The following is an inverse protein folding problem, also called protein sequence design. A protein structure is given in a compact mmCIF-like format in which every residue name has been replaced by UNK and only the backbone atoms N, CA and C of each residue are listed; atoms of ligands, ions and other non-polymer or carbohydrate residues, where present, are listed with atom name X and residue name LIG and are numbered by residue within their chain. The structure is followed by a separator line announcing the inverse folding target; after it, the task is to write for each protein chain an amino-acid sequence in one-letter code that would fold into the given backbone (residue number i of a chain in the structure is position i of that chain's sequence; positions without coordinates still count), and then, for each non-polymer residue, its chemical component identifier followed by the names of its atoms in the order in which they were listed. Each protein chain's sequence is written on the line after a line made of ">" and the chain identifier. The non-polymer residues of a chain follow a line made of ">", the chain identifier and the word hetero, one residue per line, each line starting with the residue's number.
data_IF_031526012226
#
_entry.id   IF_031526012226
#
_cell.length_a   1.000
_cell.length_b   1.000
_cell.length_c   1.000
_cell.angle_alpha   90.00
_cell.angle_beta   90.00
_cell.angle_gamma   90.00
#
_symmetry.space_group_name_H-M   'P 1'
#
loop_
_entity.id
_entity.type
_entity.pdbx_description
1 polymer ?
#
# COMPACT_ATOMS: atom_id res chain seq x y z
N UNK A 1 83.53 -51.06 2.64
CA UNK A 1 82.19 -50.55 2.85
C UNK A 1 83.04 -49.02 1.63
N UNK A 2 81.79 -49.00 0.39
CA UNK A 2 82.87 -47.94 -0.35
C UNK A 2 82.79 -46.64 -0.14
N UNK A 3 83.84 -46.14 -0.08
CA UNK A 3 84.37 -44.65 0.06
C UNK A 3 84.57 -44.21 -1.30
N UNK A 4 83.60 -43.97 -1.88
CA UNK A 4 84.42 -42.84 -3.24
C UNK A 4 84.20 -41.58 -2.95
N UNK A 5 85.50 -40.96 -3.10
CA UNK A 5 85.42 -39.60 -2.56
C UNK A 5 85.15 -38.68 -4.37
N UNK A 6 84.42 -38.43 -3.93
CA UNK A 6 83.92 -37.26 -5.29
C UNK A 6 85.34 -35.75 -5.55
N UNK A 7 86.30 -36.51 -6.64
CA UNK A 7 87.25 -35.44 -6.73
C UNK A 7 86.41 -34.52 -7.76
N UNK A 8 87.01 -32.85 -7.60
CA UNK A 8 86.23 -32.12 -8.45
C UNK A 8 87.33 -31.66 -9.12
N UNK A 9 87.43 -31.40 -10.36
CA UNK A 9 87.90 -30.78 -11.31
C UNK A 9 87.66 -29.03 -11.32
N UNK A 10 88.59 -28.10 -11.00
CA UNK A 10 88.39 -27.16 -10.96
C UNK A 10 88.20 -26.33 -12.59
N UNK A 11 86.89 -25.49 -12.43
CA UNK A 11 86.64 -24.63 -13.31
C UNK A 11 85.20 -25.30 -13.99
N UNK A 12 84.84 -26.20 -13.91
CA UNK A 12 83.64 -27.10 -14.60
C UNK A 12 82.28 -26.92 -13.55
N UNK A 13 81.39 -26.01 -13.89
CA UNK A 13 80.15 -26.26 -12.99
C UNK A 13 79.54 -27.08 -12.98
N UNK A 14 79.53 -27.34 -11.68
CA UNK A 14 78.62 -28.85 -11.33
C UNK A 14 77.33 -29.04 -12.32
N UNK A 15 77.24 -30.06 -13.10
CA UNK A 15 75.59 -30.30 -13.63
C UNK A 15 74.92 -30.44 -12.43
N UNK A 16 73.54 -29.62 -12.95
CA UNK A 16 72.04 -29.70 -11.63
C UNK A 16 72.31 -31.25 -11.53
N UNK A 17 72.75 -31.81 -10.04
CA UNK A 17 72.35 -32.89 -9.52
C UNK A 17 71.36 -32.96 -9.30
N UNK A 18 70.28 -33.47 -9.91
CA UNK A 18 68.56 -33.37 -9.46
C UNK A 18 68.05 -33.93 -8.81
N UNK A 19 68.27 -33.73 -7.29
CA UNK A 19 68.21 -34.54 -6.05
C UNK A 19 66.69 -34.73 -6.35
N UNK A 20 66.44 -35.76 -6.49
CA UNK A 20 64.85 -36.51 -6.76
C UNK A 20 64.40 -36.96 -5.08
N UNK A 21 63.93 -35.64 -4.42
CA UNK A 21 63.54 -36.41 -3.03
C UNK A 21 62.37 -36.56 -2.73
N UNK A 22 61.71 -37.67 -3.04
CA UNK A 22 60.75 -38.17 -2.81
C UNK A 22 59.80 -37.54 -1.73
N UNK A 23 58.88 -36.52 -2.22
CA UNK A 23 57.99 -35.70 -1.45
C UNK A 23 56.79 -36.36 -1.21
N UNK A 24 56.16 -37.01 -0.45
CA UNK A 24 54.67 -37.19 -0.31
C UNK A 24 54.05 -36.20 -1.30
N UNK A 25 52.37 -36.55 -1.46
CA UNK A 25 51.68 -35.76 -2.58
C UNK A 25 51.68 -34.41 -1.23
N UNK A 26 51.47 -34.77 -0.09
CA UNK A 26 50.94 -34.01 1.03
C UNK A 26 51.65 -32.74 1.21
N UNK A 27 53.05 -32.53 0.84
CA UNK A 27 54.30 -31.95 0.71
C UNK A 27 54.47 -31.35 -0.40
N UNK A 28 54.12 -32.34 -1.51
CA UNK A 28 53.54 -31.09 -2.50
C UNK A 28 52.34 -30.06 -2.55
N UNK A 29 51.31 -30.65 -2.34
CA UNK A 29 50.35 -29.60 -2.17
C UNK A 29 49.93 -28.57 -1.03
N UNK A 30 50.97 -28.83 -0.16
CA UNK A 30 51.68 -27.64 1.04
C UNK A 30 52.24 -26.56 0.51
N UNK A 31 52.73 -27.19 -0.56
CA UNK A 31 54.05 -26.07 -0.95
C UNK A 31 52.86 -25.29 -2.05
N UNK A 32 52.25 -25.84 -2.94
CA UNK A 32 51.45 -25.32 -3.69
C UNK A 32 50.68 -24.53 -3.29
N UNK A 33 49.58 -24.82 -2.23
CA UNK A 33 48.77 -24.19 -1.45
C UNK A 33 49.64 -22.48 -0.70
N UNK A 34 50.77 -22.65 -0.16
CA UNK A 34 51.90 -21.46 0.29
C UNK A 34 52.22 -21.12 -0.91
N UNK A 35 52.87 -21.56 -2.08
CA UNK A 35 52.71 -20.13 -3.20
C UNK A 35 51.30 -19.36 -3.81
N UNK A 36 50.49 -20.24 -3.83
CA UNK A 36 48.93 -19.53 -3.58
C UNK A 36 48.62 -18.57 -2.96
N UNK A 37 48.90 -18.49 -1.47
CA UNK A 37 49.16 -17.99 -0.63
C UNK A 37 49.92 -16.93 0.16
N UNK A 38 51.41 -16.91 -0.68
CA UNK A 38 52.27 -15.78 -0.81
C UNK A 38 51.51 -14.40 -0.79
N UNK A 39 51.08 -14.25 -1.93
CA UNK A 39 51.01 -12.95 -2.64
C UNK A 39 49.15 -12.54 -1.70
N UNK A 40 48.35 -13.52 -1.42
CA UNK A 40 47.10 -12.86 -0.81
C UNK A 40 47.71 -13.08 1.14
N UNK A 41 46.94 -12.01 0.96
CA UNK A 41 47.40 -11.28 2.52
C UNK A 41 46.26 -11.87 3.30
N UNK A 42 46.17 -11.93 4.40
CA UNK A 42 45.01 -12.47 5.33
C UNK A 42 43.77 -11.35 4.86
N UNK A 43 42.62 -12.46 4.87
CA UNK A 43 41.01 -11.58 4.55
C UNK A 43 40.79 -10.31 5.50
N UNK A 44 40.44 -9.39 4.68
CA UNK A 44 39.68 -8.20 5.47
C UNK A 44 38.62 -8.91 7.11
N UNK A 45 38.96 -7.95 8.01
CA UNK A 45 38.51 -8.52 9.45
C UNK A 45 37.20 -8.42 9.15
N UNK A 46 36.38 -8.70 10.16
CA UNK A 46 34.80 -8.41 9.98
C UNK A 46 34.07 -7.26 9.99
N UNK A 47 34.86 -6.32 10.51
CA UNK A 47 34.61 -4.85 10.64
C UNK A 47 34.49 -4.46 8.98
N UNK A 48 35.04 -4.96 7.81
CA UNK A 48 35.26 -4.22 6.90
C UNK A 48 34.53 -5.12 5.76
N UNK A 49 34.06 -5.99 5.92
CA UNK A 49 32.86 -7.29 5.22
C UNK A 49 31.20 -6.70 5.73
N UNK A 50 30.60 -5.55 5.05
CA UNK A 50 29.72 -5.65 4.51
C UNK A 50 28.69 -6.46 4.83
N UNK A 51 28.18 -7.23 6.09
CA UNK A 51 27.13 -8.69 5.60
C UNK A 51 26.64 -8.16 4.59
N UNK A 52 26.44 -9.11 3.15
CA UNK A 52 25.56 -9.17 2.50
C UNK A 52 24.09 -9.40 3.21
N UNK A 53 22.96 -8.29 2.98
CA UNK A 53 21.98 -8.83 3.38
C UNK A 53 20.89 -10.03 2.83
N UNK A 54 21.29 -11.30 3.15
CA UNK A 54 20.23 -12.14 2.72
C UNK A 54 19.14 -11.84 2.55
N UNK A 55 18.07 -11.24 1.43
CA UNK A 55 16.76 -10.93 1.46
C UNK A 55 15.92 -12.69 1.95
N UNK A 56 15.65 -12.49 3.54
CA UNK A 56 15.26 -12.94 4.21
C UNK A 56 13.67 -12.40 4.36
N UNK A 57 13.00 -12.51 3.13
CA UNK A 57 11.65 -11.83 3.69
C UNK A 57 10.79 -12.79 4.53
N UNK A 58 9.94 -12.12 5.37
CA UNK A 58 9.09 -13.28 6.70
C UNK A 58 10.32 -13.90 7.56
N UNK A 59 9.97 -13.24 8.78
CA UNK A 59 10.22 -13.72 10.33
C UNK A 59 11.19 -12.17 10.68
N UNK A 60 10.64 -11.69 12.07
CA UNK A 60 11.24 -11.16 12.88
C UNK A 60 12.30 -11.78 13.26
N UNK A 61 13.77 -11.84 12.61
CA UNK A 61 14.76 -12.54 13.14
C UNK A 61 15.53 -10.91 13.92
N UNK A 62 15.76 -11.54 15.40
CA UNK A 62 16.46 -10.60 16.47
C UNK A 62 17.79 -10.60 15.69
N UNK A 63 17.99 -9.11 15.50
CA UNK A 63 18.97 -8.68 15.17
C UNK A 63 19.80 -8.15 15.80
N UNK A 64 21.04 -7.88 15.86
CA UNK A 64 21.73 -7.02 16.22
C UNK A 64 21.63 -5.73 16.83
N UNK A 65 21.54 -5.45 18.29
CA UNK A 65 20.80 -4.52 18.93
C UNK A 65 21.87 -3.00 18.05
N UNK A 66 23.51 -3.42 17.85
CA UNK A 66 24.38 -2.39 17.72
C UNK A 66 23.83 -2.15 15.79
N UNK A 67 23.05 -3.10 15.15
CA UNK A 67 22.99 -2.93 13.74
C UNK A 67 21.28 -1.72 14.24
N UNK A 68 21.25 -0.30 13.56
CA UNK A 68 20.44 0.44 13.55
C UNK A 68 18.77 -0.19 12.50
N UNK A 69 17.98 0.26 12.46
CA UNK A 69 16.99 0.12 11.40
C UNK A 69 17.87 1.20 10.01
N UNK A 70 17.46 0.28 9.13
CA UNK A 70 17.99 0.86 7.57
C UNK A 70 16.71 0.71 6.41
N UNK A 71 15.86 0.71 7.45
CA UNK A 71 14.39 0.55 6.76
C UNK A 71 14.16 1.77 6.25
N UNK A 72 14.30 2.10 5.03
CA UNK A 72 13.40 3.56 4.36
C UNK A 72 12.33 4.12 4.56
N UNK A 73 12.24 5.61 5.34
CA UNK A 73 10.97 5.80 5.95
C UNK A 73 11.15 6.73 4.72
N UNK A 74 9.35 6.44 4.63
CA UNK A 74 8.62 7.97 3.52
C UNK A 74 9.17 9.11 4.28
N UNK A 75 9.82 9.72 2.87
CA UNK A 75 9.57 11.44 3.33
C UNK A 75 8.76 11.82 3.43
N UNK A 76 7.15 11.74 2.83
CA UNK A 76 6.09 12.08 2.24
C UNK A 76 5.08 11.42 3.33
N UNK A 77 4.43 11.56 4.20
CA UNK A 77 3.37 11.24 5.06
C UNK A 77 2.22 10.85 3.66
N UNK A 78 2.09 10.18 3.25
CA UNK A 78 0.80 9.83 1.97
C UNK A 78 -0.35 10.37 3.10
N UNK A 79 -0.75 11.42 2.82
CA UNK A 79 -2.07 12.24 3.29
C UNK A 79 -3.70 10.87 2.78
N UNK A 80 -3.93 10.14 4.00
CA UNK A 80 -4.98 9.49 3.88
C UNK A 80 -6.22 10.11 2.91
N UNK A 81 -6.19 9.31 1.70
CA UNK A 81 -7.06 9.29 0.63
C UNK A 81 -8.32 9.67 1.35
N UNK A 82 -8.94 10.81 1.36
CA UNK A 82 -10.24 11.45 1.77
C UNK A 82 -10.90 10.28 0.69
N UNK A 83 -12.48 9.66 1.41
CA UNK A 83 -12.95 8.49 0.22
C UNK A 83 -13.74 9.64 -0.59
N UNK A 84 -13.91 8.98 -1.87
CA UNK A 84 -14.60 9.57 -2.81
C UNK A 84 -16.69 9.99 -2.72
N UNK A 85 -16.79 10.70 -3.29
CA UNK A 85 -18.26 10.79 -3.29
C UNK A 85 -19.14 9.76 -3.59
N UNK A 86 -18.60 8.51 -4.50
CA UNK A 86 -19.86 7.82 -4.46
C UNK A 86 -19.09 6.55 -3.55
N UNK A 87 -17.85 6.36 -3.01
CA UNK A 87 -17.65 5.55 -1.48
C UNK A 87 -18.17 5.82 -0.72
N UNK A 88 -18.06 7.08 -0.09
CA UNK A 88 -19.28 7.44 1.08
C UNK A 88 -20.57 7.29 0.79
N UNK A 89 -21.22 7.34 -0.44
CA UNK A 89 -22.40 7.34 -0.61
C UNK A 89 -23.02 5.49 -0.32
N UNK A 90 -22.13 4.70 -1.07
CA UNK A 90 -21.70 2.98 -0.92
C UNK A 90 -22.01 2.88 0.57
N UNK A 91 -20.97 3.38 1.51
CA UNK A 91 -20.87 3.50 2.87
C UNK A 91 -21.73 3.49 3.40
N UNK A 92 -22.65 4.87 3.18
CA UNK A 92 -23.97 5.04 4.04
C UNK A 92 -25.27 4.23 3.49
N UNK A 93 -25.17 3.67 2.34
CA UNK A 93 -26.32 2.26 1.83
C UNK A 93 -25.60 1.27 2.89
N UNK A 94 -24.31 0.75 2.81
CA UNK A 94 -24.28 -0.49 3.46
C UNK A 94 -24.29 -0.20 4.94
N UNK A 95 -24.16 0.89 5.77
CA UNK A 95 -24.55 1.24 7.18
C UNK A 95 -26.38 1.23 7.30
N UNK A 96 -26.97 1.60 6.06
CA UNK A 96 -28.47 1.32 6.42
C UNK A 96 -28.54 0.01 6.30
N UNK A 97 -28.25 -0.68 5.30
CA UNK A 97 -28.62 -2.21 4.86
C UNK A 97 -28.30 -2.67 6.80
N UNK A 98 -26.91 -2.84 7.02
CA UNK A 98 -26.88 -3.25 8.64
C UNK A 98 -27.53 -2.92 9.73
N UNK A 99 -28.05 -1.73 9.86
CA UNK A 99 -29.58 -1.03 10.17
C UNK A 99 -30.42 -1.38 10.61
N UNK A 100 -31.16 -1.70 9.49
CA UNK A 100 -32.37 -2.65 8.78
C UNK A 100 -31.89 -3.89 9.37
N UNK A 101 -31.25 -4.52 9.40
CA UNK A 101 -30.87 -5.71 9.62
C UNK A 101 -30.74 -5.86 11.12
N UNK A 102 -30.19 -4.94 11.85
CA UNK A 102 -29.70 -5.60 13.34
C UNK A 102 -31.26 -6.04 14.47
N UNK A 103 -30.99 -7.31 14.58
CA UNK A 103 -31.71 -8.37 15.07
C UNK A 103 -31.67 -7.96 16.45
N UNK A 104 -31.21 -6.94 17.33
CA UNK A 104 -31.75 -6.85 18.47
C UNK A 104 -32.96 -5.34 18.11
N UNK A 105 -32.96 -4.70 16.74
CA UNK A 105 -33.96 -3.38 17.31
C UNK A 105 -35.14 -4.21 16.50
N UNK A 106 -34.69 -5.05 15.62
CA UNK A 106 -36.22 -5.50 15.09
C UNK A 106 -36.85 -6.44 16.28
N UNK A 107 -35.88 -6.73 17.10
CA UNK A 107 -36.90 -7.52 18.29
C UNK A 107 -37.65 -6.60 19.58
N UNK A 108 -36.91 -5.44 19.40
CA UNK A 108 -37.35 -4.39 20.12
C UNK A 108 -38.05 -3.43 20.05
N UNK A 109 -38.81 -3.64 18.52
CA UNK A 109 -39.82 -3.15 18.16
C UNK A 109 -41.17 -3.79 17.76
N UNK A 110 -40.58 -4.76 17.35
CA UNK A 110 -41.81 -5.90 17.81
C UNK A 110 -42.47 -5.75 19.53
N UNK A 111 -41.77 -6.22 20.05
CA UNK A 111 -42.11 -5.47 21.65
C UNK A 111 -43.10 -4.39 21.78
N UNK A 112 -42.53 -2.93 21.17
CA UNK A 112 -43.48 -1.93 21.16
C UNK A 112 -44.57 -2.18 20.49
N UNK A 113 -44.53 -2.87 19.47
CA UNK A 113 -45.60 -3.39 18.57
C UNK A 113 -46.73 -4.01 19.64
N UNK A 114 -46.53 -5.11 20.15
CA UNK A 114 -46.54 -6.06 21.31
C UNK A 114 -47.45 -5.06 22.21
N UNK A 115 -47.21 -3.83 22.78
CA UNK A 115 -47.77 -3.03 23.31
C UNK A 115 -46.90 -2.89 25.04
N UNK A 116 -45.82 -3.48 24.91
CA UNK A 116 -44.73 -3.55 25.85
C UNK A 116 -44.27 -2.20 26.10
N UNK A 117 -44.34 -1.27 27.47
CA UNK A 117 -43.17 -0.50 27.70
C UNK A 117 -41.70 -0.90 27.60
N UNK A 118 -40.95 -0.50 27.04
CA UNK A 118 -39.31 -0.63 27.31
C UNK A 118 -39.48 0.41 28.23
N UNK A 119 -38.07 -0.25 28.62
CA UNK A 119 -37.18 0.64 29.72
C UNK A 119 -36.67 2.02 29.11
N UNK A 120 -36.34 2.58 29.58
CA UNK A 120 -36.10 4.17 29.26
C UNK A 120 -34.71 4.19 28.65
N UNK A 121 -33.59 2.96 28.80
CA UNK A 121 -32.29 3.22 28.10
C UNK A 121 -32.61 1.98 26.92
N UNK A 122 -33.67 1.25 27.12
CA UNK A 122 -33.74 1.01 25.71
C UNK A 122 -34.88 1.58 24.56
N UNK A 123 -35.67 2.58 25.16
CA UNK A 123 -35.78 3.25 24.08
C UNK A 123 -35.16 4.42 23.77
N UNK A 124 -34.56 4.82 24.60
CA UNK A 124 -33.19 6.38 24.08
C UNK A 124 -32.32 5.20 22.54
N UNK A 125 -32.26 3.93 22.85
CA UNK A 125 -31.46 2.82 22.08
C UNK A 125 -32.08 2.81 20.68
N UNK A 126 -33.75 2.65 20.76
CA UNK A 126 -34.40 2.52 19.06
C UNK A 126 -34.36 4.15 18.65
N UNK A 127 -34.80 5.08 19.38
CA UNK A 127 -34.95 6.62 19.00
C UNK A 127 -33.62 6.52 18.41
N UNK A 128 -32.71 6.95 19.02
CA UNK A 128 -30.66 6.87 18.36
C UNK A 128 -30.80 6.19 17.40
N UNK A 129 -31.41 4.84 17.46
CA UNK A 129 -31.20 3.82 15.70
C UNK A 129 -31.92 4.62 14.84
N UNK A 130 -33.36 5.03 15.17
CA UNK A 130 -34.01 5.17 13.76
C UNK A 130 -33.72 6.81 13.81
N UNK A 131 -33.14 7.71 14.28
CA UNK A 131 -32.87 9.23 14.38
C UNK A 131 -31.34 9.11 13.08
N UNK A 132 -30.48 7.94 13.02
CA UNK A 132 -29.30 7.57 12.37
C UNK A 132 -29.60 7.01 10.93
N UNK A 133 -30.96 5.93 11.35
CA UNK A 133 -31.78 5.57 9.60
C UNK A 133 -31.87 6.54 8.82
N UNK A 134 -32.39 7.68 9.63
CA UNK A 134 -33.42 8.70 8.92
C UNK A 134 -32.10 9.93 8.40
N UNK A 135 -31.07 10.02 9.18
CA UNK A 135 -30.19 10.73 8.48
C UNK A 135 -29.54 10.27 7.31
N UNK A 136 -29.54 8.72 7.60
CA UNK A 136 -28.78 7.83 5.94
C UNK A 136 -29.82 8.34 5.03
N UNK A 137 -30.87 7.99 5.24
CA UNK A 137 -31.87 7.64 4.34
C UNK A 137 -32.12 9.33 3.52
N UNK A 138 -31.97 10.30 4.27
CA UNK A 138 -31.86 11.67 3.90
C UNK A 138 -30.34 12.11 2.85
N UNK A 139 -29.38 11.28 3.58
CA UNK A 139 -28.16 11.64 3.10
C UNK A 139 -27.96 10.76 1.45
N UNK A 140 -28.58 9.65 1.41
CA UNK A 140 -28.99 9.38 0.22
C UNK A 140 -29.96 10.06 -0.60
N UNK A 141 -30.88 10.52 -0.72
CA UNK A 141 -32.02 11.35 -1.03
C UNK A 141 -33.25 9.97 -0.94
N UNK A 142 -33.55 8.84 -0.67
CA UNK A 142 -34.59 8.23 -0.51
C UNK A 142 -35.77 9.05 0.09
N UNK A 143 -35.13 9.98 0.88
CA UNK A 143 -36.63 10.22 1.61
C UNK A 143 -37.34 12.04 0.75
N UNK A 144 -38.29 11.82 0.07
CA UNK A 144 -38.56 13.07 -0.72
C UNK A 144 -38.81 14.01 0.34
N UNK A 145 -38.04 14.78 0.26
CA UNK A 145 -38.47 16.37 1.23
C UNK A 145 -40.02 16.48 0.69
N UNK A 146 -40.71 16.90 1.44
CA UNK A 146 -42.21 17.48 1.34
C UNK A 146 -41.89 19.35 1.56
N UNK A 147 -41.46 19.55 0.74
CA UNK A 147 -41.06 21.17 0.30
C UNK A 147 -39.92 21.35 0.39
N UNK A 148 -38.68 21.74 0.09
CA UNK A 148 -37.99 22.50 0.02
C UNK A 148 -37.00 22.14 -1.21
N UNK A 149 -36.90 23.24 -2.50
CA UNK A 149 -36.26 22.61 -4.01
C UNK A 149 -34.76 23.58 -3.53
N UNK A 150 -34.57 23.71 -2.82
CA UNK A 150 -33.17 24.32 -2.47
C UNK A 150 -31.88 24.00 -1.50
N UNK A 151 -31.29 22.72 -2.06
CA UNK A 151 -29.83 22.94 -1.78
C UNK A 151 -29.17 21.63 -2.64
N UNK A 152 -29.09 21.61 -3.59
CA UNK A 152 -27.86 20.87 -4.91
C UNK A 152 -26.95 21.40 -5.07
N UNK A 153 -25.95 21.31 -3.92
CA UNK A 153 -24.52 21.54 -3.52
C UNK A 153 -23.74 20.81 -4.99
N UNK A 154 -23.91 21.47 -5.47
CA UNK A 154 -22.78 21.30 -7.32
C UNK A 154 -21.87 22.34 -6.76
N UNK A 155 -20.57 21.89 -7.02
CA UNK A 155 -19.57 22.89 -6.70
C UNK A 155 -19.52 23.78 -7.93
N UNK A 156 -19.66 25.33 -7.76
CA UNK A 156 -19.30 26.51 -8.16
C UNK A 156 -18.15 26.81 -8.47
N UNK A 157 -17.54 26.75 -9.74
CA UNK A 157 -16.72 26.98 -10.42
C UNK A 157 -17.12 27.31 -11.64
N UNK A 158 -17.98 28.13 -11.88
CA UNK A 158 -18.68 28.77 -13.39
C UNK A 158 -19.32 30.05 -13.29
N UNK A 159 -19.13 31.16 -14.05
CA UNK A 159 -19.69 32.58 -13.80
C UNK A 159 -21.09 32.72 -13.85
N UNK A 160 -21.62 33.49 -12.92
CA UNK A 160 -22.94 33.55 -12.58
C UNK A 160 -23.69 34.17 -13.77
N UNK A 161 -24.64 33.41 -14.81
CA UNK A 161 -25.26 33.46 -15.87
C UNK A 161 -26.70 34.51 -14.94
N UNK A 162 -26.85 35.85 -14.95
CA UNK A 162 -28.23 36.18 -14.87
C UNK A 162 -29.44 35.52 -14.93
N UNK A 163 -30.56 34.70 -14.01
CA UNK A 163 -31.57 34.35 -13.71
C UNK A 163 -32.33 35.43 -15.02
N UNK A 164 -32.69 34.87 -15.61
CA UNK A 164 -33.54 35.09 -16.41
C UNK A 164 -35.39 34.32 -15.90
N UNK A 165 -36.12 35.18 -15.52
CA UNK A 165 -37.32 34.57 -15.40
C UNK A 165 -38.34 33.73 -16.76
N UNK A 166 -38.43 32.33 -15.77
CA UNK A 166 -38.99 31.77 -17.11
C UNK A 166 -40.01 32.56 -18.35
N UNK A 167 -39.39 32.18 -19.77
CA UNK A 167 -40.73 33.09 -20.34
C UNK A 167 -42.04 32.61 -20.03
N UNK A 168 -42.94 33.69 -20.09
CA UNK A 168 -44.59 32.94 -19.90
C UNK A 168 -44.81 32.71 -21.17
N UNK A 169 -45.94 31.45 -20.94
CA UNK A 169 -46.06 30.79 -22.17
C UNK A 169 -46.51 31.51 -23.16
N UNK A 170 -47.27 32.82 -23.50
CA UNK A 170 -47.54 33.51 -24.43
C UNK A 170 -46.56 34.44 -25.35
N UNK A 171 -45.12 34.33 -24.37
CA UNK A 171 -44.01 34.68 -24.98
C UNK A 171 -43.15 33.20 -26.01
N UNK A 172 -43.20 32.36 -25.21
CA UNK A 172 -42.69 31.00 -26.35
C UNK A 172 -43.55 30.72 -27.49
N UNK A 173 -45.36 30.94 -27.23
CA UNK A 173 -45.93 31.06 -28.45
C UNK A 173 -45.80 32.16 -29.30
N UNK A 174 -45.56 33.29 -28.93
CA UNK A 174 -44.73 34.22 -30.18
C UNK A 174 -43.91 34.00 -30.77
N UNK A 175 -42.86 33.24 -29.87
CA UNK A 175 -41.49 32.96 -30.83
C UNK A 175 -41.86 32.17 -31.34
N UNK A 176 -42.92 30.93 -31.07
CA UNK A 176 -42.95 29.91 -32.32
C UNK A 176 -43.79 30.61 -33.27
N UNK A 177 -44.73 31.14 -33.54
CA UNK A 177 -45.26 31.61 -34.34
C UNK A 177 -44.44 32.63 -35.44
N UNK A 178 -43.57 33.35 -34.84
CA UNK A 178 -42.67 34.45 -35.92
C UNK A 178 -41.86 33.53 -36.31
N UNK A 179 -41.45 32.17 -35.89
CA UNK A 179 -40.24 31.35 -36.67
C UNK A 179 -40.86 31.16 -38.39
N UNK A 180 -40.74 32.03 -39.29
CA UNK A 180 -40.99 31.02 -40.97
C UNK A 180 -40.13 30.02 -40.96
N UNK A 181 -41.14 28.65 -41.13
CA UNK A 181 -40.77 27.61 -41.73
C UNK A 181 -40.18 27.46 -42.84
N UNK A 182 -40.27 28.38 -43.63
CA UNK A 182 -39.99 28.58 -44.85
C UNK A 182 -38.38 28.48 -44.79
N UNK A 183 -37.96 28.97 -43.48
CA UNK A 183 -36.66 29.49 -43.72
C UNK A 183 -35.74 28.32 -43.66
N UNK A 184 -36.08 27.31 -43.54
CA UNK A 184 -35.65 25.97 -43.10
C UNK A 184 -35.32 24.65 -44.11
N UNK A 185 -36.20 25.36 -45.33
CA UNK A 185 -35.88 24.37 -46.42
C UNK A 185 -34.42 24.74 -47.33
N UNK A 186 -33.67 24.68 -47.37
CA UNK A 186 -32.37 24.58 -48.50
C UNK A 186 -32.02 22.93 -48.39
#
# INVERSE_FOLDING_TARGET
>A
MSRKKKSRKPGAAPEPVAVTRNRTQADVDGRLQKRLKKRKGQKAGSRHSDGGESQRSGTSVNRDPRLGSKKKIPLIVADAKKPSKQERKLSAEKELELLENDAQLNVLLDRIESGENLGAGLQKYVDEKLDRMEVLMNQLGLVLPEEDDDDFDAPVDAPVSKKKTPASDDELLSQFEGINMDQFKD
#
